data_IF_576958751466
#
_entry.id   IF_576958751466
#
_cell.length_a   1.000
_cell.length_b   1.000
_cell.length_c   1.000
_cell.angle_alpha   90.00
_cell.angle_beta   90.00
_cell.angle_gamma   90.00
#
_symmetry.space_group_name_H-M   'P 1'
#
loop_
_entity.id
_entity.type
_entity.pdbx_description
1 polymer ?
#
# COMPACT_ATOMS: atom_id res chain seq x y z
N UNK A 1 -12.63 5.01 -21.07
CA UNK A 1 -11.93 4.86 -20.77
C UNK A 1 -11.56 5.60 -20.36
N UNK A 2 -11.72 6.03 -19.99
CA UNK A 2 -10.94 7.38 -19.56
C UNK A 2 -10.62 7.74 -18.39
N UNK A 3 -11.28 7.63 -17.70
CA UNK A 3 -11.16 8.05 -16.75
C UNK A 3 -9.97 7.91 -15.66
N UNK A 4 -9.68 6.93 -16.31
CA UNK A 4 -8.71 6.56 -15.35
C UNK A 4 -7.72 7.38 -15.19
N UNK A 5 -7.81 8.00 -16.37
CA UNK A 5 -7.13 9.12 -16.69
C UNK A 5 -6.94 10.52 -16.31
N UNK A 6 -7.87 10.83 -16.04
CA UNK A 6 -7.41 11.57 -14.82
C UNK A 6 -7.67 11.63 -13.52
N UNK A 7 -7.19 10.36 -13.23
CA UNK A 7 -7.91 10.19 -12.02
C UNK A 7 -6.29 10.30 -11.05
N UNK A 8 -6.15 10.99 -9.86
CA UNK A 8 -4.88 11.59 -8.98
C UNK A 8 -3.61 9.86 -9.23
N UNK A 9 -4.45 8.89 -9.11
CA UNK A 9 -4.03 7.62 -8.93
C UNK A 9 -3.45 7.09 -10.53
N UNK A 10 -4.06 7.75 -11.43
CA UNK A 10 -3.27 7.59 -12.92
C UNK A 10 -1.97 6.96 -12.97
N UNK A 11 -0.88 7.35 -12.50
CA UNK A 11 0.30 6.63 -12.59
C UNK A 11 0.55 5.32 -11.61
N UNK A 12 -0.24 5.72 -10.14
CA UNK A 12 -0.38 4.47 -9.47
C UNK A 12 -1.48 3.27 -9.62
N UNK A 13 -2.09 3.70 -10.72
CA UNK A 13 -3.09 2.14 -11.34
C UNK A 13 -2.07 1.41 -11.38
N UNK A 14 -0.72 1.16 -11.89
CA UNK A 14 0.09 0.21 -12.08
C UNK A 14 0.77 -0.05 -10.82
N UNK A 15 0.40 0.44 -10.13
CA UNK A 15 0.99 -0.50 -8.76
C UNK A 15 0.62 -2.55 -8.85
N UNK A 16 2.16 -2.62 -9.18
CA UNK A 16 2.12 -4.47 -8.49
C UNK A 16 2.39 -5.08 -7.38
N UNK A 17 1.71 -6.45 -7.20
CA UNK A 17 2.16 -7.10 -6.39
C UNK A 17 3.08 -8.33 -6.34
N UNK A 18 4.23 -8.60 -5.27
CA UNK A 18 4.88 -9.78 -5.66
C UNK A 18 4.64 -10.54 -4.04
N UNK A 19 4.19 -11.51 -3.87
CA UNK A 19 4.05 -12.22 -3.19
C UNK A 19 4.11 -13.75 -2.74
N UNK A 20 4.63 -14.15 -1.73
CA UNK A 20 5.49 -15.11 -1.26
C UNK A 20 4.96 -16.00 -0.20
N UNK A 21 5.42 -17.16 0.19
CA UNK A 21 4.66 -17.46 1.17
C UNK A 21 5.15 -16.74 2.53
N UNK A 22 6.09 -15.71 2.81
CA UNK A 22 6.57 -15.07 3.96
C UNK A 22 6.21 -14.01 4.28
N UNK A 23 5.54 -13.19 2.80
CA UNK A 23 5.77 -11.97 2.54
C UNK A 23 5.62 -11.62 1.16
N UNK A 24 5.67 -10.26 0.98
CA UNK A 24 6.37 -9.45 -0.01
C UNK A 24 6.16 -8.08 -0.19
N UNK A 25 5.67 -7.30 -1.32
CA UNK A 25 5.50 -6.40 -1.35
C UNK A 25 4.75 -5.57 -2.29
N UNK A 26 4.30 -4.17 -2.21
CA UNK A 26 3.56 -3.47 -3.42
C UNK A 26 4.79 -2.10 -4.23
N UNK A 27 4.51 -2.19 -5.02
CA UNK A 27 5.93 -1.62 -5.86
C UNK A 27 5.38 -0.69 -7.09
N UNK A 28 5.64 0.33 -7.43
CA UNK A 28 5.07 1.06 -8.16
C UNK A 28 6.11 1.93 -8.89
N UNK A 29 6.31 2.07 -10.14
CA UNK A 29 7.78 2.65 -10.93
C UNK A 29 6.90 4.19 -11.26
N UNK A 30 6.92 5.50 -10.93
CA UNK A 30 6.66 6.75 -11.55
C UNK A 30 7.79 7.25 -12.15
N UNK A 31 7.54 7.87 -13.39
CA UNK A 31 8.59 9.13 -13.94
C UNK A 31 9.95 8.49 -13.62
N UNK A 32 10.23 6.75 -13.96
CA UNK A 32 11.70 6.37 -13.75
C UNK A 32 12.16 5.84 -12.19
N UNK A 33 11.59 5.98 -11.06
CA UNK A 33 11.63 5.96 -9.90
C UNK A 33 10.68 5.12 -9.30
N UNK A 34 11.32 3.99 -8.64
CA UNK A 34 10.73 3.07 -8.09
C UNK A 34 10.05 3.10 -6.20
N UNK A 35 9.14 3.07 -6.22
CA UNK A 35 8.52 3.11 -4.79
C UNK A 35 7.90 1.92 -4.13
N UNK A 36 8.06 1.40 -2.88
CA UNK A 36 7.98 0.11 -2.56
C UNK A 36 7.17 0.08 -1.14
N UNK A 37 6.30 -0.54 -0.89
CA UNK A 37 5.94 -0.87 0.20
C UNK A 37 6.19 -2.64 0.69
N UNK A 38 6.92 -3.01 1.66
CA UNK A 38 7.05 -4.67 2.01
C UNK A 38 5.91 -5.11 3.34
N UNK A 39 5.50 -6.64 2.97
CA UNK A 39 5.18 -6.75 4.05
C UNK A 39 5.12 -8.64 4.54
N UNK A 40 5.12 -8.82 5.51
CA UNK A 40 5.35 -9.65 6.07
C UNK A 40 3.75 -10.91 6.31
N UNK A 41 4.22 -12.13 6.45
CA UNK A 41 2.77 -12.64 6.45
C UNK A 41 3.12 -13.19 7.42
N UNK A 42 2.37 -13.13 8.77
CA UNK A 42 1.98 -13.69 10.22
C UNK A 42 0.96 -14.62 10.08
N UNK A 43 0.09 -14.71 9.01
CA UNK A 43 -1.05 -16.22 8.99
C UNK A 43 -1.57 -15.61 7.61
N UNK A 44 -2.87 -16.52 7.88
CA UNK A 44 -3.58 -16.68 5.99
C UNK A 44 -4.19 -15.09 6.42
N UNK A 45 -4.57 -14.58 7.73
CA UNK A 45 -5.66 -13.83 7.51
C UNK A 45 -5.11 -12.43 8.55
N UNK A 46 -3.24 -12.20 8.64
CA UNK A 46 -2.67 -10.83 8.78
C UNK A 46 -1.73 -10.73 8.08
N UNK A 47 -1.21 -10.02 7.46
CA UNK A 47 -0.13 -8.89 7.41
C UNK A 47 0.15 -7.92 8.07
N UNK A 48 1.41 -8.04 7.74
CA UNK A 48 2.48 -6.67 8.71
C UNK A 48 3.10 -5.88 7.90
N UNK A 49 2.53 -4.55 7.69
CA UNK A 49 3.62 -3.62 6.85
C UNK A 49 4.86 -3.29 7.08
N UNK A 50 5.65 -3.54 6.46
CA UNK A 50 7.59 -3.59 7.71
C UNK A 50 7.83 -2.27 7.61
N UNK A 51 7.98 -1.97 6.41
CA UNK A 51 8.93 -0.73 5.67
C UNK A 51 7.85 0.53 4.24
N UNK A 52 8.06 1.16 4.39
CA UNK A 52 7.65 1.63 2.96
C UNK A 52 8.54 2.64 2.21
N UNK A 53 9.08 2.96 1.29
CA UNK A 53 10.02 3.54 0.77
C UNK A 53 9.75 3.84 -0.44
N UNK A 54 9.51 6.17 -0.71
CA UNK A 54 9.32 6.03 -1.76
C UNK A 54 10.65 7.40 -2.08
N UNK A 55 11.16 7.34 -3.05
CA UNK A 55 12.29 8.22 -3.24
C UNK A 55 11.28 9.86 -3.38
N UNK A 56 12.70 10.83 -2.85
CA UNK A 56 12.70 11.53 -3.34
C UNK A 56 11.83 12.22 -4.35
N UNK A 57 12.42 12.48 -5.11
CA UNK A 57 11.68 12.41 -6.42
C UNK A 57 9.79 12.16 -6.74
N UNK A 58 9.41 11.61 -5.74
CA UNK A 58 8.12 11.26 -5.69
C UNK A 58 7.21 11.99 -4.30
N UNK A 59 8.35 12.80 -3.78
CA UNK A 59 7.33 12.93 -2.43
C UNK A 59 6.58 14.03 -2.96
N UNK A 60 5.28 14.40 -1.70
CA UNK A 60 4.29 14.96 -2.88
C UNK A 60 3.10 15.17 -3.29
N UNK A 61 3.38 13.72 -4.29
CA UNK A 61 2.37 12.63 -4.92
C UNK A 61 1.81 11.74 -4.80
N UNK A 62 1.08 11.41 -3.67
CA UNK A 62 0.55 11.02 -2.93
C UNK A 62 0.54 9.15 -3.25
N UNK A 63 1.91 9.25 -3.64
CA UNK A 63 2.66 7.48 -3.92
C UNK A 63 2.71 7.12 -3.03
N UNK A 64 2.87 6.78 -1.46
CA UNK A 64 3.11 6.44 -0.31
C UNK A 64 1.60 6.21 -0.17
N UNK A 65 0.58 7.47 0.06
CA UNK A 65 -0.72 6.96 0.46
C UNK A 65 -1.31 5.58 -0.58
N UNK A 66 -0.87 6.30 -2.03
CA UNK A 66 -2.20 4.67 -3.27
C UNK A 66 -1.32 3.50 -2.77
N UNK A 67 -0.18 3.47 -2.10
CA UNK A 67 0.15 1.93 -1.72
C UNK A 67 -0.53 1.58 -1.08
N UNK A 68 -0.75 2.23 0.33
CA UNK A 68 -2.18 1.93 1.66
C UNK A 68 -2.87 1.94 1.16
N UNK A 69 -3.32 2.47 -0.08
CA UNK A 69 -4.52 2.44 -0.49
C UNK A 69 -4.98 1.10 -1.14
N UNK A 70 -3.87 0.58 -2.01
CA UNK A 70 -3.86 -0.64 -2.21
C UNK A 70 -3.58 -2.11 -1.70
N UNK A 71 -3.03 -1.87 -0.69
CA UNK A 71 -2.90 -2.53 0.66
C UNK A 71 -4.57 -3.28 0.86
N UNK A 72 -5.38 -1.61 1.94
CA UNK A 72 -6.72 -1.93 2.21
C UNK A 72 -7.43 -2.51 1.18
N UNK A 73 -7.43 -2.33 0.10
CA UNK A 73 -8.15 -2.44 -1.19
C UNK A 73 -7.79 -4.57 -1.12
N UNK A 74 -6.50 -4.92 -1.14
CA UNK A 74 -6.58 -6.35 -1.37
C UNK A 74 -6.86 -6.73 -0.02
N UNK A 75 -6.73 -6.08 1.33
CA UNK A 75 -7.26 -6.71 2.29
C UNK A 75 -8.69 -6.91 2.00
N UNK A 76 -9.58 -6.09 1.79
CA UNK A 76 -10.82 -6.59 1.84
C UNK A 76 -11.26 -7.56 0.52
N UNK A 77 -10.48 -7.33 -0.25
CA UNK A 77 -10.75 -8.75 -1.46
C UNK A 77 -10.35 -10.26 -0.95
N UNK A 78 -9.10 -10.41 0.33
CA UNK A 78 -8.54 -11.57 0.11
C UNK A 78 -8.95 -11.96 1.81
N UNK A 79 -9.54 -10.84 2.21
CA UNK A 79 -9.96 -11.04 3.98
C UNK A 79 -8.86 -11.23 4.71
N UNK A 80 -8.03 -10.46 4.71
CA UNK A 80 -6.85 -10.54 5.73
C UNK A 80 -6.72 -8.89 6.30
N UNK A 81 -6.13 -9.14 7.77
CA UNK A 81 -6.04 -7.57 8.34
C UNK A 81 -4.42 -7.12 8.12
N UNK A 82 -4.41 -6.04 8.65
CA UNK A 82 -3.22 -5.13 8.30
C UNK A 82 -2.87 -4.84 10.05
N UNK A 83 -1.35 -5.27 10.15
CA UNK A 83 -1.19 -4.47 11.01
C UNK A 83 0.32 -3.29 10.92
N UNK A 84 0.10 -2.38 10.91
CA UNK A 84 0.74 -1.04 10.24
C UNK A 84 2.18 -1.16 11.21
N UNK A 85 3.34 -1.76 10.69
CA UNK A 85 4.13 -1.34 12.27
C UNK A 85 5.40 -0.42 11.31
N UNK A 86 5.24 0.10 10.15
CA UNK A 86 5.74 0.79 9.68
C UNK A 86 5.42 2.52 9.63
N UNK A 87 6.23 3.58 10.30
CA UNK A 87 5.77 4.70 10.78
C UNK A 87 4.68 5.26 9.92
N UNK A 88 4.96 5.38 8.32
CA UNK A 88 3.89 6.17 7.47
C UNK A 88 2.87 5.32 7.28
N UNK A 89 2.87 4.13 7.47
CA UNK A 89 1.55 3.50 6.78
C UNK A 89 0.85 3.92 8.22
N UNK A 90 0.92 3.86 9.35
CA UNK A 90 0.52 4.13 10.93
C UNK A 90 -0.13 5.08 10.83
N UNK A 91 0.57 6.16 10.44
CA UNK A 91 0.08 7.54 10.28
C UNK A 91 -0.96 7.55 9.25
N UNK A 92 -1.20 6.88 8.15
CA UNK A 92 -2.36 7.03 7.18
C UNK A 92 -3.23 6.08 7.72
N UNK A 93 -3.60 5.16 8.19
CA UNK A 93 -4.43 4.29 8.97
C UNK A 93 -5.01 5.29 10.23
N UNK A 94 -3.91 6.26 10.75
CA UNK A 94 -4.59 7.19 12.04
C UNK A 94 -5.75 8.13 11.58
N UNK A 95 -5.03 8.49 9.99
CA UNK A 95 -5.63 9.75 9.51
C UNK A 95 -6.95 9.16 8.39
N UNK A 96 -7.04 7.74 8.52
CA UNK A 96 -8.32 7.42 7.60
C UNK A 96 -9.49 6.10 8.33
N UNK A 97 -10.24 6.80 8.79
CA UNK A 97 -11.29 5.98 9.74
C UNK A 97 -11.54 4.87 8.80
N UNK A 98 -12.15 5.48 7.62
CA UNK A 98 -12.96 4.07 7.21
C UNK A 98 -11.43 2.93 6.62
N UNK A 99 -10.65 3.14 6.85
CA UNK A 99 -9.42 1.93 6.40
C UNK A 99 -9.90 0.95 8.17
N UNK A 100 -10.53 1.56 9.09
CA UNK A 100 -10.95 0.55 10.12
C UNK A 100 -11.32 -0.98 10.27
N UNK A 101 -11.29 -1.12 9.02
CA UNK A 101 -12.21 -2.59 8.96
C UNK A 101 -11.14 -3.63 8.81
N UNK A 102 -9.92 -3.18 8.00
CA UNK A 102 -8.71 -4.43 7.89
C UNK A 102 -7.88 -4.02 8.63
N UNK A 103 -7.95 -2.92 9.79
CA UNK A 103 -6.68 -2.98 10.65
C UNK A 103 -6.91 -3.37 11.87
N UNK A 104 -5.76 -4.57 12.07
CA UNK A 104 -5.38 -5.25 13.64
C UNK A 104 -4.87 -4.43 14.43
N UNK A 105 -5.34 -4.50 15.47
CA UNK A 105 -4.82 -3.96 16.62
C UNK A 105 -5.28 -2.87 16.94
#
# INVERSE_FOLDING_TARGET
MTDVDTDPGHGLAAIEREDHASGGRWHVEVDGHEAEMTYSRASATLIIIDHTAVPDALRGRGVGQALVARAVADARREDFRIMPLCPFAKSQFERRAEWRDVLSG
#
